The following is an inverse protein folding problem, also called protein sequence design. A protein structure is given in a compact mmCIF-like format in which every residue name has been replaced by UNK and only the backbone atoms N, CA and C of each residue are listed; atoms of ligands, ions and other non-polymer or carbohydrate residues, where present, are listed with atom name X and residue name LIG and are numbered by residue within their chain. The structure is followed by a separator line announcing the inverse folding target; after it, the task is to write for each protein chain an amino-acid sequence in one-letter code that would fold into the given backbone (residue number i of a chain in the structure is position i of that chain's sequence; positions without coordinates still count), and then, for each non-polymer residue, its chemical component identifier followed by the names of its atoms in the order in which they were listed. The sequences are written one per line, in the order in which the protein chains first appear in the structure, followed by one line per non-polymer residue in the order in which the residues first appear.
data_IF_781265729211
#
_entry.id   IF_781265729211
#
_cell.length_a   1.000
_cell.length_b   1.000
_cell.length_c   1.000
_cell.angle_alpha   90.00
_cell.angle_beta   90.00
_cell.angle_gamma   90.00
#
_symmetry.space_group_name_H-M   'P 1'
#
loop_
_entity.id
_entity.type
_entity.pdbx_description
1 polymer ?
#
# COMPACT_ATOMS: atom_id res chain seq x y z
N UNK A 1 -14.98 -14.66 -8.35
CA UNK A 1 -14.08 -14.46 -8.18
C UNK A 1 -12.95 -14.87 -7.62
N UNK A 2 -12.37 -16.02 -7.86
CA UNK A 2 -11.41 -16.48 -6.93
C UNK A 2 -10.26 -15.57 -6.80
N UNK A 3 -10.18 -15.23 -5.80
CA UNK A 3 -8.89 -13.89 -5.02
C UNK A 3 -7.95 -14.60 -4.23
N UNK A 4 -6.26 -14.84 -5.17
CA UNK A 4 -5.46 -14.97 -4.07
C UNK A 4 -4.59 -13.50 -3.85
N UNK A 5 -4.53 -13.42 -2.59
CA UNK A 5 -4.06 -12.35 -1.84
C UNK A 5 -3.01 -12.84 -1.16
N UNK A 6 -1.34 -12.33 -2.50
CA UNK A 6 -0.64 -12.67 -1.83
C UNK A 6 0.11 -11.12 -0.64
N UNK A 7 0.38 -11.64 0.75
CA UNK A 7 0.71 -10.72 1.47
C UNK A 7 -0.10 -10.36 2.30
N UNK A 8 -1.51 -10.77 2.65
CA UNK A 8 -2.72 -11.35 3.12
C UNK A 8 -2.60 -10.74 4.76
N UNK A 9 -1.41 -11.22 5.38
CA UNK A 9 -1.50 -11.19 6.91
C UNK A 9 -1.39 -9.28 7.46
N UNK A 10 -1.08 -8.91 5.89
CA UNK A 10 -0.63 -7.37 6.26
C UNK A 10 -1.74 -6.53 6.68
N UNK A 11 -1.92 -5.21 6.92
CA UNK A 11 -2.72 -3.91 7.16
C UNK A 11 -3.95 -4.55 5.77
N UNK A 12 -3.25 -3.74 4.31
CA UNK A 12 -3.86 -3.71 3.16
C UNK A 12 -4.39 -5.47 3.30
N UNK A 13 -3.27 -6.34 3.06
CA UNK A 13 -3.85 -7.41 2.83
C UNK A 13 -4.84 -8.28 3.34
N UNK A 14 -5.31 -7.87 5.15
CA UNK A 14 -6.49 -8.09 5.12
C UNK A 14 -7.47 -7.73 5.43
N UNK A 15 -7.86 -6.41 4.87
CA UNK A 15 -8.86 -5.47 4.86
C UNK A 15 -9.55 -5.80 3.25
N UNK A 16 -8.53 -6.06 2.07
CA UNK A 16 -8.66 -6.66 0.78
C UNK A 16 -9.13 -8.24 0.87
N UNK A 17 -8.69 -8.89 1.74
CA UNK A 17 -9.66 -10.78 2.06
C UNK A 17 -11.03 -9.97 2.58
N UNK A 18 -11.36 -9.20 3.75
CA UNK A 18 -12.46 -8.95 4.12
C UNK A 18 -13.37 -8.30 3.61
N UNK A 19 -13.10 -7.53 2.60
CA UNK A 19 -14.13 -6.69 1.38
C UNK A 19 -14.46 -7.84 0.53
N UNK A 20 -13.30 -8.54 0.29
CA UNK A 20 -13.55 -9.39 -1.16
C UNK A 20 -14.35 -10.76 -0.67
N UNK A 21 -14.54 -11.04 0.64
CA UNK A 21 -15.34 -12.18 1.32
C UNK A 21 -16.67 -11.58 1.54
N UNK A 22 -16.67 -10.21 2.52
CA UNK A 22 -18.27 -9.53 1.99
C UNK A 22 -18.84 -9.36 0.86
N UNK A 23 -18.20 -9.47 -0.42
CA UNK A 23 -18.61 -9.18 -1.94
C UNK A 23 -19.05 -10.85 -2.42
N UNK A 24 -18.55 -11.70 -1.31
CA UNK A 24 -19.47 -13.27 -1.96
C UNK A 24 -18.19 -13.78 -2.49
N UNK A 25 -16.83 -13.35 -2.45
CA UNK A 25 -15.13 -13.83 -3.36
C UNK A 25 -14.88 -14.88 -2.87
N UNK A 26 -14.67 -16.08 -3.11
CA UNK A 26 -13.65 -17.11 -2.59
C UNK A 26 -12.58 -16.48 -2.34
N UNK A 27 -12.03 -16.71 -1.13
CA UNK A 27 -10.68 -16.09 -1.13
C UNK A 27 -9.35 -17.10 -0.29
N UNK A 28 -8.33 -17.17 -1.15
CA UNK A 28 -6.78 -17.83 -0.62
C UNK A 28 -6.46 -16.72 -0.19
N UNK A 29 -5.59 -16.49 1.17
CA UNK A 29 -4.58 -15.42 0.96
C UNK A 29 -3.38 -16.03 2.03
N UNK A 30 -2.27 -15.25 1.70
CA UNK A 30 -0.92 -15.92 2.11
C UNK A 30 -0.15 -15.09 3.28
N UNK A 31 0.73 -16.27 4.13
CA UNK A 31 1.21 -14.98 5.31
C UNK A 31 2.71 -16.07 5.26
N UNK A 32 3.46 -15.20 5.96
CA UNK A 32 4.75 -15.65 6.00
C UNK A 32 5.46 -16.59 7.32
N UNK A 33 5.23 -15.58 8.33
CA UNK A 33 4.90 -16.18 10.02
C UNK A 33 3.38 -16.66 10.47
N UNK A 34 2.59 -15.90 10.71
CA UNK A 34 1.42 -15.88 10.95
C UNK A 34 0.13 -15.67 10.14
N UNK A 35 -0.96 -16.46 10.26
CA UNK A 35 -1.93 -15.98 9.50
C UNK A 35 -2.79 -14.95 10.11
N UNK A 36 -3.43 -14.02 9.30
CA UNK A 36 -4.38 -12.92 10.28
C UNK A 36 -5.42 -14.04 10.76
N UNK A 37 -6.58 -13.27 11.33
CA UNK A 37 -8.15 -13.39 11.74
C UNK A 37 -8.75 -12.62 11.01
N UNK A 38 -9.12 -13.80 9.34
CA UNK A 38 -9.98 -13.23 8.59
C UNK A 38 -11.10 -14.66 8.39
N UNK A 39 -12.09 -14.36 8.81
CA UNK A 39 -13.03 -15.50 8.67
C UNK A 39 -13.29 -15.94 6.85
N UNK A 40 -13.54 -17.12 6.99
CA UNK A 40 -13.84 -17.72 5.36
C UNK A 40 -13.09 -17.56 4.71
N UNK A 41 -11.53 -17.16 5.13
CA UNK A 41 -10.42 -16.72 4.10
C UNK A 41 -9.37 -17.86 4.57
N UNK A 42 -9.11 -18.89 2.82
CA UNK A 42 -8.31 -20.02 3.35
C UNK A 42 -7.01 -19.57 3.53
N UNK A 43 -6.06 -19.22 4.39
CA UNK A 43 -4.84 -19.26 4.61
C UNK A 43 -3.64 -20.24 4.42
N UNK A 44 -2.81 -19.65 3.53
CA UNK A 44 -1.68 -20.42 3.10
C UNK A 44 -0.42 -19.51 3.33
N UNK A 45 0.29 -20.43 4.06
CA UNK A 45 1.94 -20.22 4.19
C UNK A 45 2.42 -19.92 3.14
N UNK A 46 3.61 -18.85 2.48
CA UNK A 46 4.33 -18.79 1.82
C UNK A 46 5.13 -17.88 1.85
N UNK A 47 6.74 -17.97 1.19
CA UNK A 47 7.95 -17.62 1.25
C UNK A 47 7.63 -16.93 -0.51
N UNK A 48 7.46 -15.75 -0.51
CA UNK A 48 7.62 -15.29 -2.12
C UNK A 48 9.07 -14.89 -2.76
N UNK A 49 9.95 -15.17 -1.28
CA UNK A 49 11.49 -15.31 -2.08
C UNK A 49 11.68 -16.40 -2.80
N UNK A 50 11.06 -17.35 -2.30
CA UNK A 50 10.94 -18.86 -3.39
C UNK A 50 9.77 -18.69 -4.87
N UNK A 51 10.58 -19.14 -6.14
CA UNK A 51 9.54 -18.87 -7.13
C UNK A 51 8.99 -20.28 -7.10
N UNK A 52 9.64 -21.25 -6.88
CA UNK A 52 9.30 -22.61 -7.27
C UNK A 52 8.16 -23.09 -6.01
N UNK A 53 7.79 -22.22 -4.83
CA UNK A 53 6.83 -22.11 -3.50
C UNK A 53 5.74 -21.05 -4.44
N UNK A 54 5.69 -19.94 -5.11
CA UNK A 54 5.20 -19.11 -5.77
C UNK A 54 4.41 -19.96 -6.95
N UNK A 55 5.08 -20.26 -8.14
CA UNK A 55 4.73 -20.81 -8.82
C UNK A 55 3.79 -22.27 -8.24
N UNK A 56 4.06 -23.27 -7.59
CA UNK A 56 3.36 -24.08 -7.17
C UNK A 56 2.17 -23.81 -6.60
N UNK A 57 2.16 -22.92 -5.49
CA UNK A 57 0.61 -22.38 -4.98
C UNK A 57 -0.15 -21.62 -6.45
N UNK A 58 0.21 -20.83 -7.29
CA UNK A 58 -0.69 -20.18 -7.51
C UNK A 58 -0.98 -22.00 -8.64
N UNK A 59 -0.29 -22.83 -9.21
CA UNK A 59 -0.83 -23.47 -9.85
C UNK A 59 -2.16 -24.66 -9.41
N UNK A 60 -1.85 -24.80 -7.58
CA UNK A 60 -2.79 -25.20 -6.93
C UNK A 60 -4.25 -24.69 -6.62
N UNK A 61 -4.34 -23.19 -6.42
CA UNK A 61 -5.38 -22.40 -6.21
C UNK A 61 -5.92 -22.36 -7.91
N UNK A 62 -5.37 -22.00 -8.59
CA UNK A 62 -5.87 -21.87 -10.06
C UNK A 62 -6.55 -20.43 -9.47
N UNK A 63 -6.24 -19.09 -9.45
CA UNK A 63 -7.06 -18.50 -8.95
C UNK A 63 -7.04 -17.68 -10.24
N UNK A 64 -8.53 -16.71 -10.40
CA UNK A 64 -8.81 -16.05 -11.86
C UNK A 64 -8.25 -14.94 -11.44
N UNK A 65 -8.20 -14.42 -10.13
CA UNK A 65 -6.99 -12.94 -9.77
C UNK A 65 -6.19 -13.33 -8.68
N UNK A 66 -5.03 -12.45 -9.02
CA UNK A 66 -4.16 -12.17 -7.73
C UNK A 66 -3.73 -10.69 -7.54
N UNK A 67 -3.80 -10.51 -6.22
CA UNK A 67 -3.21 -8.65 -5.50
C UNK A 67 -2.25 -9.46 -5.04
N UNK A 68 -1.03 -8.62 -5.37
CA UNK A 68 0.32 -8.30 -4.36
C UNK A 68 0.80 -7.44 -3.84
N UNK A 69 0.40 -7.70 -2.23
CA UNK A 69 0.42 -6.55 -1.11
C UNK A 69 1.95 -7.35 -0.59
N UNK A 70 2.22 -8.26 -0.78
CA UNK A 70 3.40 -8.01 0.07
C UNK A 70 4.33 -7.63 -0.48
N UNK A 71 5.47 -6.82 0.87
CA UNK A 71 6.72 -6.34 1.22
C UNK A 71 7.62 -6.71 1.61
N UNK A 72 8.68 -6.21 2.20
CA UNK A 72 9.42 -5.98 3.22
C UNK A 72 10.61 -5.13 3.05
N UNK A 73 10.50 -4.05 3.55
CA UNK A 73 11.03 -2.24 3.55
C UNK A 73 12.74 -2.47 3.39
N UNK A 74 13.17 -3.09 4.73
CA UNK A 74 14.71 -3.65 4.19
C UNK A 74 14.89 -4.56 3.50
N UNK A 75 14.34 -5.51 3.06
CA UNK A 75 14.55 -6.63 2.30
C UNK A 75 14.24 -6.66 0.66
N UNK A 76 15.20 -6.09 -0.14
CA UNK A 76 15.39 -6.52 -1.51
C UNK A 76 14.48 -7.78 -2.35
N UNK A 77 14.85 -8.52 -2.05
CA UNK A 77 14.49 -9.76 -2.99
C UNK A 77 12.95 -10.08 -1.88
N UNK A 78 12.57 -9.99 -0.95
CA UNK A 78 11.11 -10.08 -0.65
C UNK A 78 10.04 -9.00 -1.61
N UNK A 79 10.89 -8.14 -1.39
CA UNK A 79 10.25 -6.51 -2.47
C UNK A 79 10.39 -6.72 -4.04
N UNK A 80 11.52 -6.38 -4.09
CA UNK A 80 12.38 -6.89 -5.66
C UNK A 80 11.45 -8.30 -6.78
N UNK A 81 12.31 -9.44 -6.29
CA UNK A 81 12.67 -10.49 -6.84
C UNK A 81 10.82 -11.20 -6.71
N UNK A 82 10.37 -11.15 -5.30
CA UNK A 82 9.32 -12.16 -5.23
C UNK A 82 8.29 -11.09 -5.70
N UNK A 83 8.38 -10.00 -5.70
CA UNK A 83 7.35 -9.33 -6.94
C UNK A 83 7.17 -10.01 -8.30
N UNK A 84 8.31 -10.08 -8.89
CA UNK A 84 8.86 -10.86 -10.37
C UNK A 84 8.43 -12.11 -10.39
N UNK A 85 8.57 -13.13 -9.11
CA UNK A 85 8.16 -14.98 -9.16
C UNK A 85 6.67 -14.20 -9.07
N UNK A 86 5.67 -13.50 -8.50
CA UNK A 86 4.46 -13.65 -8.68
C UNK A 86 3.92 -13.01 -9.63
N UNK A 87 4.28 -12.30 -11.06
CA UNK A 87 3.90 -11.97 -11.92
C UNK A 87 4.46 -12.80 -12.66
N UNK A 88 5.52 -13.89 -13.17
CA UNK A 88 5.61 -14.69 -13.74
C UNK A 88 4.70 -15.64 -13.39
N UNK A 89 4.05 -16.21 -12.40
CA UNK A 89 3.39 -17.08 -12.08
C UNK A 89 2.12 -16.70 -12.18
N UNK A 90 1.57 -15.39 -11.89
CA UNK A 90 0.18 -15.00 -12.30
C UNK A 90 0.21 -15.16 -14.06
N UNK A 91 1.40 -14.37 -14.61
CA UNK A 91 1.20 -14.55 -16.38
C UNK A 91 1.20 -15.99 -17.12
N UNK A 92 2.11 -17.29 -16.22
CA UNK A 92 1.79 -18.48 -16.36
C UNK A 92 0.54 -19.30 -16.31
N UNK A 93 -0.20 -18.05 -15.17
CA UNK A 93 -1.68 -19.30 -14.89
C UNK A 93 -2.73 -18.25 -15.43
N UNK A 94 -2.66 -17.26 -16.47
CA UNK A 94 -3.56 -16.51 -17.18
C UNK A 94 -4.34 -15.73 -16.13
N UNK A 95 -4.05 -15.27 -14.97
CA UNK A 95 -4.99 -14.72 -13.94
C UNK A 95 -4.13 -13.20 -13.61
N UNK A 96 -5.44 -12.71 -13.39
CA UNK A 96 -5.61 -11.07 -13.76
C UNK A 96 -4.49 -10.82 -12.18
N UNK A 97 -3.51 -9.78 -12.54
CA UNK A 97 -2.60 -9.28 -11.25
C UNK A 97 -2.53 -8.00 -11.04
N UNK A 98 -2.94 -7.39 -9.93
CA UNK A 98 -3.07 -6.03 -9.35
C UNK A 98 -1.28 -6.59 -8.24
N UNK A 99 -0.71 -5.33 -8.70
CA UNK A 99 0.68 -5.38 -8.16
C UNK A 99 0.40 -4.16 -7.25
N UNK A 100 0.93 -4.22 -5.78
CA UNK A 100 0.89 -2.90 -5.06
C UNK A 100 1.90 -2.49 -4.74
N UNK A 101 2.52 -1.25 -5.64
CA UNK A 101 3.72 0.04 -5.85
C UNK A 101 3.71 0.96 -4.31
N UNK A 102 4.30 1.90 -4.87
CA UNK A 102 4.83 3.05 -3.57
C UNK A 102 4.69 4.25 -4.56
N UNK A 103 4.57 5.60 -3.67
CA UNK A 103 5.21 6.55 -3.83
C UNK A 103 6.94 6.93 -4.08
N UNK A 104 7.57 5.79 -3.15
CA UNK A 104 8.85 5.64 -2.82
C UNK A 104 9.52 5.66 -3.89
N UNK A 105 8.88 5.58 -4.84
CA UNK A 105 9.26 5.14 -6.41
C UNK A 105 10.19 6.81 -6.65
N UNK A 106 9.66 7.94 -6.02
CA UNK A 106 9.42 9.23 -6.55
C UNK A 106 10.89 10.30 -5.79
N UNK A 107 11.92 10.54 -6.32
CA UNK A 107 12.79 11.42 -5.47
C UNK A 107 11.88 12.34 -4.94
N UNK A 108 10.85 13.07 -5.09
CA UNK A 108 9.96 14.67 -4.58
C UNK A 108 10.73 15.60 -5.26
N UNK A 109 11.25 15.28 -6.40
CA UNK A 109 11.94 16.78 -7.30
C UNK A 109 10.59 17.66 -7.96
N UNK A 110 9.47 16.99 -8.22
CA UNK A 110 8.44 17.53 -9.45
C UNK A 110 7.38 17.95 -8.05
N UNK A 111 6.44 19.02 -8.63
CA UNK A 111 5.65 19.50 -7.78
C UNK A 111 4.64 18.69 -7.41
N UNK A 112 4.21 17.88 -8.53
CA UNK A 112 3.01 16.75 -8.59
C UNK A 112 3.89 15.52 -9.41
N UNK A 113 3.24 13.89 -9.19
CA UNK A 113 3.49 13.40 -10.23
C UNK A 113 2.28 12.21 -10.40
N UNK A 114 1.93 12.59 -11.93
CA UNK A 114 1.13 11.37 -12.37
C UNK A 114 1.66 10.17 -13.17
N UNK A 115 0.97 9.44 -13.67
CA UNK A 115 0.99 7.86 -13.66
C UNK A 115 1.88 7.71 -14.72
N UNK A 116 2.12 8.60 -16.11
CA UNK A 116 3.36 8.85 -16.81
C UNK A 116 4.71 9.03 -16.04
N UNK A 117 5.06 9.80 -15.08
CA UNK A 117 6.08 10.17 -14.60
C UNK A 117 6.60 8.86 -14.28
N UNK A 118 8.47 8.64 -15.26
CA UNK A 118 9.19 7.88 -14.58
C UNK A 118 9.47 7.36 -13.23
N UNK A 119 9.80 6.73 -13.01
CA UNK A 119 10.60 6.13 -11.51
C UNK A 119 11.45 6.97 -11.27
N UNK A 120 12.08 7.36 -10.12
CA UNK A 120 13.48 8.00 -10.14
C UNK A 120 14.02 8.03 -8.72
N UNK A 121 13.80 6.85 -8.05
CA UNK A 121 14.04 6.57 -6.86
C UNK A 121 15.03 6.92 -5.53
N UNK A 122 15.07 7.57 -4.60
CA UNK A 122 16.33 7.75 -3.87
C UNK A 122 16.80 7.04 -2.56
N UNK A 123 15.99 6.17 -2.29
CA UNK A 123 16.01 5.29 -1.43
C UNK A 123 16.21 3.75 -1.67
N UNK A 124 16.77 2.50 -0.93
CA UNK A 124 16.57 1.15 -1.19
C UNK A 124 15.77 0.71 -1.75
N UNK A 125 14.24 1.39 -0.86
CA UNK A 125 13.18 0.32 -1.19
C UNK A 125 12.46 1.00 -2.12
N UNK A 126 12.72 2.28 -2.63
CA UNK A 126 12.26 2.94 -3.28
C UNK A 126 12.48 2.39 -4.92
N UNK A 127 14.14 2.01 -4.85
CA UNK A 127 14.50 1.59 -6.23
C UNK A 127 14.27 -0.45 -6.41
N UNK A 128 13.96 -0.53 -5.12
CA UNK A 128 13.50 -2.53 -5.02
C UNK A 128 11.81 -2.33 -5.59
N UNK A 129 10.73 -1.18 -5.46
CA UNK A 129 9.80 -1.16 -5.86
C UNK A 129 9.81 -0.52 -7.51
N UNK A 130 10.47 0.33 -8.16
CA UNK A 130 10.90 1.09 -9.12
C UNK A 130 11.22 -0.47 -10.50
N UNK A 131 12.44 -1.58 -9.51
CA UNK A 131 12.55 -2.56 -9.91
C UNK A 131 11.41 -4.02 -10.06
N UNK A 132 10.31 -4.07 -9.19
CA UNK A 132 9.31 -4.41 -9.09
C UNK A 132 8.15 -4.51 -10.19
N UNK A 133 8.45 -3.05 -10.70
CA UNK A 133 7.53 -2.32 -11.12
C UNK A 133 7.78 -2.64 -13.10
N UNK A 134 8.61 -2.59 -13.05
CA UNK A 134 9.95 -3.16 -14.03
C UNK A 134 9.96 -4.79 -14.71
N UNK A 135 10.02 -5.26 -13.34
CA UNK A 135 9.52 -6.76 -13.94
C UNK A 135 7.97 -7.04 -14.00
N UNK A 136 7.08 -6.26 -13.49
CA UNK A 136 5.81 -7.26 -13.53
C UNK A 136 5.01 -6.35 -14.65
N UNK A 137 5.29 -5.19 -15.34
CA UNK A 137 5.15 -4.66 -16.96
C UNK A 137 6.07 -5.48 -17.89
N UNK A 138 7.08 -6.38 -17.34
CA UNK A 138 7.93 -6.81 -18.72
C UNK A 138 7.29 -8.41 -18.55
N UNK A 139 6.89 -8.79 -17.74
CA UNK A 139 6.37 -10.43 -17.46
C UNK A 139 4.52 -10.31 -17.74
N UNK A 140 4.12 -9.20 -17.19
CA UNK A 140 2.36 -9.30 -17.68
C UNK A 140 1.83 -7.92 -18.27
N UNK A 141 1.64 -7.48 -19.63
CA UNK A 141 1.45 -6.32 -20.01
C UNK A 141 0.27 -6.28 -19.85
N UNK A 142 -1.08 -6.89 -18.72
CA UNK A 142 -2.17 -7.16 -18.50
C UNK A 142 -1.95 -6.37 -17.12
N UNK A 143 -1.45 -6.71 -16.14
CA UNK A 143 -1.23 -6.25 -14.45
C UNK A 143 -1.54 -4.98 -14.24
N UNK A 144 -2.35 -4.23 -13.22
CA UNK A 144 -2.45 -3.41 -12.64
C UNK A 144 -1.42 -3.21 -11.76
N UNK A 145 -0.55 -2.06 -11.96
CA UNK A 145 0.28 -1.35 -10.83
C UNK A 145 -0.01 -0.59 -10.50
N UNK A 146 -1.10 -0.35 -8.78
CA UNK A 146 -1.15 0.35 -8.39
C UNK A 146 0.16 1.25 -7.30
N UNK A 147 0.34 2.78 -7.39
CA UNK A 147 1.37 3.18 -6.84
C UNK A 147 0.94 4.00 -5.80
N UNK A 148 0.60 3.28 -4.57
CA UNK A 148 -0.08 4.58 -3.39
C UNK A 148 0.92 5.20 -2.33
N UNK A 149 0.31 5.63 -1.11
CA UNK A 149 0.81 6.16 -0.48
C UNK A 149 0.80 5.69 1.40
N UNK A 150 1.34 6.68 2.21
CA UNK A 150 1.02 6.30 3.15
C UNK A 150 -0.64 5.41 3.81
N UNK A 151 -1.05 4.33 4.00
CA UNK A 151 -1.82 3.60 4.42
C UNK A 151 -2.04 3.86 6.00
N UNK A 152 -3.25 4.66 6.07
CA UNK A 152 -3.88 4.57 7.41
C UNK A 152 -5.24 4.15 7.63
N UNK A 153 -5.34 3.58 8.82
CA UNK A 153 -6.74 3.14 9.35
C UNK A 153 -6.84 1.98 10.13
N UNK A 154 -7.71 1.70 11.13
CA UNK A 154 -8.32 1.22 12.45
C UNK A 154 -7.32 1.25 13.52
N UNK A 155 -6.61 2.52 13.37
CA UNK A 155 -5.66 2.50 14.65
C UNK A 155 -4.32 1.30 14.74
N UNK A 156 -4.55 0.81 13.45
CA UNK A 156 -3.55 -0.75 13.41
C UNK A 156 -2.20 -0.52 12.42
N UNK A 157 -2.01 1.11 11.84
CA UNK A 157 -1.14 1.28 11.02
C UNK A 157 0.25 1.47 11.69
N UNK A 158 1.37 1.80 10.84
CA UNK A 158 2.73 1.92 11.60
C UNK A 158 2.97 3.19 11.58
N UNK A 159 2.41 4.40 10.90
CA UNK A 159 1.93 5.36 11.36
C UNK A 159 1.15 5.85 12.30
N UNK A 160 0.02 5.41 12.57
CA UNK A 160 -1.19 5.52 13.89
C UNK A 160 -0.27 5.13 15.40
N UNK A 161 0.65 3.86 14.70
CA UNK A 161 1.23 3.66 16.27
C UNK A 161 2.66 4.11 16.95
N UNK A 162 3.36 4.51 15.78
CA UNK A 162 4.26 5.85 15.46
C UNK A 162 3.55 6.72 16.37
N UNK A 163 2.57 7.31 15.78
CA UNK A 163 2.08 9.12 16.60
C UNK A 163 1.40 8.81 17.92
N UNK A 164 1.06 7.35 18.52
CA UNK A 164 0.59 7.17 19.68
C UNK A 164 2.20 7.26 21.14
N UNK A 165 3.00 6.44 20.31
CA UNK A 165 4.09 5.91 20.95
C UNK A 165 4.64 7.29 21.36
N UNK A 166 4.63 8.47 20.47
CA UNK A 166 5.38 10.06 20.42
C UNK A 166 4.55 10.76 21.28
N UNK A 167 3.01 10.60 21.22
CA UNK A 167 2.26 11.41 22.05
C UNK A 167 2.05 10.55 23.67
N UNK A 168 2.45 9.28 24.33
CA UNK A 168 2.52 8.79 25.23
C UNK A 168 3.64 8.80 25.68
N UNK A 169 5.06 9.12 24.97
CA UNK A 169 6.50 9.50 25.53
C UNK A 169 6.79 7.79 25.37
N UNK A 170 6.31 7.24 24.97
CA UNK A 170 6.78 5.39 24.26
C UNK A 170 7.94 5.46 23.65
N UNK A 171 8.07 6.73 23.11
CA UNK A 171 8.95 6.61 21.44
C UNK A 171 9.30 8.25 21.76
N UNK A 172 11.18 8.19 21.40
CA UNK A 172 11.81 9.13 21.32
C UNK A 172 11.77 9.66 19.69
N UNK A 173 11.66 11.04 19.36
CA UNK A 173 11.67 11.48 17.39
C UNK A 173 11.44 12.26 17.63
N UNK A 174 11.00 12.67 15.81
CA UNK A 174 10.10 14.20 15.62
C UNK A 174 8.94 13.31 14.47
N UNK A 175 7.77 14.22 14.58
CA UNK A 175 7.40 14.58 13.11
C UNK A 175 7.61 15.54 12.03
N UNK A 176 8.17 14.59 10.67
CA UNK A 176 8.58 16.01 9.68
C UNK A 176 7.57 16.79 9.12
N UNK A 177 7.80 18.21 9.43
CA UNK A 177 6.97 19.19 8.43
C UNK A 177 7.57 19.24 7.46
N UNK A 178 8.40 18.79 7.06
CA UNK A 178 8.79 18.99 5.35
C UNK A 178 8.97 17.60 4.65
N UNK A 179 8.30 16.67 5.34
CA UNK A 179 8.00 15.50 4.22
C UNK A 179 6.47 14.68 4.04
N UNK A 180 6.20 15.25 3.19
CA UNK A 180 4.45 15.30 2.60
C UNK A 180 4.35 14.17 1.72
N UNK A 181 2.96 13.94 1.71
CA UNK A 181 2.75 12.37 1.33
C UNK A 181 1.27 12.00 0.79
N UNK A 182 0.36 11.92 0.25
CA UNK A 182 -1.07 11.59 0.29
C UNK A 182 -1.48 10.53 0.86
N UNK A 183 -1.67 10.67 2.43
CA UNK A 183 -2.14 9.36 3.14
C UNK A 183 -3.42 8.84 2.42
N UNK A 184 -3.61 7.63 2.22
CA UNK A 184 -5.12 6.71 2.28
C UNK A 184 -5.53 5.95 2.81
N UNK A 185 -6.94 6.17 3.19
CA UNK A 185 -7.21 4.63 3.86
C UNK A 185 -7.43 3.70 3.70
N UNK A 186 -7.47 2.99 4.73
CA UNK A 186 -6.87 1.76 4.01
C UNK A 186 -8.04 0.38 3.17
N UNK A 187 -9.43 1.43 3.84
CA UNK A 187 -10.87 0.76 3.37
C UNK A 187 -10.65 1.58 1.98
N UNK A 188 -10.74 2.44 1.91
CA UNK A 188 -10.97 2.99 0.17
C UNK A 188 -9.48 2.13 -0.50
N UNK A 189 -8.66 2.38 -0.10
CA UNK A 189 -7.82 1.91 -0.85
C UNK A 189 -8.15 0.23 -1.72
N UNK A 190 -8.29 -0.71 -0.73
CA UNK A 190 -8.68 -1.73 -0.63
C UNK A 190 -9.90 -2.23 -1.69
N UNK A 191 -10.84 -0.93 -1.49
CA UNK A 191 -12.07 -0.95 -2.73
C UNK A 191 -11.06 -0.85 -3.83
N UNK A 192 -10.61 0.22 -4.19
CA UNK A 192 -10.37 0.86 -5.22
C UNK A 192 -9.37 -0.31 -5.73
N UNK A 193 -8.80 -1.35 -5.40
CA UNK A 193 -8.04 -2.11 -5.90
C UNK A 193 -8.49 -3.54 -6.32
N UNK A 194 -10.04 -3.72 -5.53
CA UNK A 194 -10.83 -4.63 -6.27
C UNK A 194 -11.76 -4.53 -6.97
N UNK A 195 -11.99 -2.79 -7.34
CA UNK A 195 -12.58 -2.12 -8.26
C UNK A 195 -11.55 -2.65 -9.48
N UNK A 196 -10.09 -1.94 -9.24
CA UNK A 196 -9.13 -2.35 -10.86
C UNK A 196 -8.73 -3.78 -11.00
N UNK A 197 -9.00 -4.82 -9.93
CA UNK A 197 -8.94 -6.19 -10.01
C UNK A 197 -10.22 -6.51 -11.01
N UNK A 198 -11.34 -6.57 -10.83
CA UNK A 198 -12.62 -6.46 -11.94
C UNK A 198 -12.60 -5.58 -13.04
N UNK A 199 -11.93 -4.25 -13.15
CA UNK A 199 -12.09 -4.05 -14.56
C UNK A 199 -11.33 -4.32 -15.26
N UNK A 200 -11.12 -3.88 -16.81
CA UNK A 200 -10.42 -3.46 -18.29
C UNK A 200 -9.20 -2.89 -17.71
N UNK A 201 -9.39 -2.13 -17.11
CA UNK A 201 -7.65 -0.91 -16.80
C UNK A 201 -6.82 -2.12 -16.77
N UNK A 202 -5.68 -1.32 -17.08
CA UNK A 202 -4.24 -2.18 -16.90
C UNK A 202 -3.19 -1.11 -16.89
N UNK A 203 -2.04 -1.43 -16.67
CA UNK A 203 -1.04 0.07 -16.33
C UNK A 203 -0.67 0.13 -15.40
N UNK A 204 0.38 1.42 -14.98
CA UNK A 204 -0.04 2.45 -13.88
C UNK A 204 -1.29 2.78 -13.41
N UNK A 205 -1.59 3.04 -12.10
CA UNK A 205 -2.68 3.50 -11.34
C UNK A 205 -2.26 4.58 -10.32
N UNK A 206 -2.46 5.63 -10.06
CA UNK A 206 -2.30 6.39 -8.67
C UNK A 206 -3.28 6.65 -7.85
N UNK A 207 -3.38 5.60 -6.60
CA UNK A 207 -4.23 4.86 -5.65
C UNK A 207 -4.13 5.38 -4.01
N UNK A 208 -4.05 6.87 -4.22
CA UNK A 208 -3.82 7.49 -2.76
C UNK A 208 -5.16 8.79 -2.38
N UNK A 209 -4.88 8.95 -1.13
CA UNK A 209 -5.71 9.96 -0.56
C UNK A 209 -5.14 11.34 -1.62
N UNK A 210 -6.94 12.27 -1.73
CA UNK A 210 -6.42 13.17 -2.14
C UNK A 210 -6.13 14.49 -1.82
N UNK A 211 -5.41 14.52 -0.31
CA UNK A 211 -4.69 15.96 0.33
C UNK A 211 -3.65 15.03 0.65
N UNK A 212 -2.34 16.28 0.52
CA UNK A 212 -0.97 15.86 0.56
C UNK A 212 -0.66 16.35 1.88
N UNK A 213 -0.52 15.62 2.87
CA UNK A 213 0.12 16.42 4.19
C UNK A 213 1.50 16.37 4.82
N UNK A 214 2.16 16.81 5.61
CA UNK A 214 3.06 16.53 5.97
C UNK A 214 3.03 15.39 7.38
N UNK A 215 4.11 14.73 7.63
CA UNK A 215 4.12 14.06 8.27
C UNK A 215 3.41 14.41 9.98
N UNK A 216 3.96 16.09 10.19
CA UNK A 216 3.53 16.25 11.51
C UNK A 216 2.02 16.28 11.43
N UNK A 217 1.84 17.03 10.11
CA UNK A 217 -0.01 17.21 10.12
C UNK A 217 -0.88 16.06 10.14
N UNK A 218 -0.26 15.31 9.01
CA UNK A 218 -1.04 13.83 9.44
C UNK A 218 -0.81 13.12 10.91
N UNK A 219 0.32 13.03 12.15
CA UNK A 219 0.07 12.84 13.14
C UNK A 219 -0.54 14.03 14.14
N UNK A 220 -0.76 15.09 13.70
CA UNK A 220 -1.81 15.80 14.42
C UNK A 220 -3.29 15.35 13.72
N UNK A 221 -3.66 15.07 12.71
CA UNK A 221 -4.84 14.16 12.67
C UNK A 221 -5.62 13.53 13.21
N UNK A 222 -4.39 12.50 13.09
CA UNK A 222 -4.50 11.28 13.64
C UNK A 222 -4.89 11.21 15.31
N UNK A 223 -3.77 12.17 16.00
CA UNK A 223 -4.21 12.43 17.92
C UNK A 223 -5.13 12.82 18.17
N UNK A 224 -5.52 14.33 17.20
CA UNK A 224 -7.33 14.64 17.58
C UNK A 224 -8.43 13.52 17.14
N UNK A 225 -8.28 12.65 16.17
CA UNK A 225 -9.38 11.85 16.09
C UNK A 225 -9.44 10.67 17.05
N UNK A 226 -8.16 10.46 17.96
CA UNK A 226 -7.88 9.22 19.02
C UNK A 226 -8.05 10.26 20.20
N UNK A 227 -8.12 11.36 20.38
CA UNK A 227 -8.25 11.97 21.87
C UNK A 227 -6.73 12.16 22.53
N UNK A 228 -5.85 12.24 21.53
CA UNK A 228 -4.33 12.21 22.42
C UNK A 228 -4.07 14.06 21.94
N UNK A 229 -3.44 14.43 22.78
CA UNK A 229 -2.64 16.06 22.58
C UNK A 229 -1.63 15.85 21.52
N UNK A 230 -2.18 17.05 20.48
CA UNK A 230 -1.52 17.55 19.61
C UNK A 230 -0.27 17.74 20.11
N UNK A 231 -0.31 18.63 21.22
CA UNK A 231 0.85 19.66 21.65
C UNK A 231 1.82 18.56 22.22
N UNK A 232 1.79 17.86 22.03
CA UNK A 232 2.49 16.37 22.80
C UNK A 232 3.38 15.69 22.05
N UNK A 233 2.68 15.89 20.32
CA UNK A 233 3.83 15.28 19.37
C UNK A 233 5.16 16.41 18.78
N UNK A 234 6.35 16.29 18.69
CA UNK A 234 7.53 17.01 18.47
C UNK A 234 7.78 17.07 16.78
N UNK A 235 8.02 18.24 16.78
CA UNK A 235 8.01 18.51 14.90
C UNK A 235 9.16 19.06 14.80
N UNK A 236 9.55 18.28 13.90
CA UNK A 236 11.17 18.68 12.86
C UNK A 236 11.42 18.83 11.31
N UNK A 237 12.51 19.22 10.95
CA UNK A 237 12.62 18.81 9.51
C UNK A 237 13.39 17.24 9.40
N UNK A 238 13.02 16.71 8.35
CA UNK A 238 13.75 15.85 7.60
C UNK A 238 15.07 16.30 6.67
N UNK A 239 15.22 17.42 6.02
CA UNK A 239 15.83 18.16 5.60
C UNK A 239 17.12 17.82 6.42
N UNK A 240 18.42 17.84 6.12
CA UNK A 240 19.46 17.91 6.89
C UNK A 240 20.08 17.02 8.33
N UNK A 241 18.88 16.22 8.66
CA UNK A 241 18.82 15.69 9.94
C UNK A 241 18.82 14.12 10.06
N UNK A 242 18.32 13.16 8.64
CA UNK A 242 17.88 12.10 8.75
C UNK A 242 18.75 11.21 7.13
N UNK A 243 18.20 9.82 7.19
CA UNK A 243 18.90 9.05 5.80
C UNK A 243 18.13 10.23 4.59
N UNK A 244 18.81 9.69 3.35
CA UNK A 244 18.27 10.15 1.93
C UNK A 244 17.08 9.61 2.05
N UNK A 245 15.86 10.69 1.80
CA UNK A 245 14.56 9.95 1.14
C UNK A 245 13.61 11.39 0.99
N UNK A 246 12.72 11.14 -0.38
CA UNK A 246 11.41 11.99 -1.01
C UNK A 246 11.36 12.99 0.34
N UNK A 247 11.71 14.40 0.15
CA UNK A 247 10.70 15.25 1.08
C UNK A 247 9.44 15.47 0.53
N UNK A 248 8.83 15.60 -0.86
CA UNK A 248 7.38 16.10 -0.89
C UNK A 248 7.49 15.18 -2.24
N UNK A 249 6.37 14.09 -1.96
CA UNK A 249 5.91 13.58 -3.12
C UNK A 249 4.23 13.37 -3.06
N UNK A 250 3.39 14.41 -4.12
CA UNK A 250 2.65 14.72 -4.25
C UNK A 250 1.77 13.68 -5.65
N UNK A 251 0.78 12.67 -5.12
CA UNK A 251 0.46 11.63 -6.09
C UNK A 251 -0.81 12.25 -7.01
N UNK A 252 -0.75 12.93 -8.34
CA UNK A 252 -1.83 12.77 -8.91
C UNK A 252 -2.87 11.64 -9.07
N UNK A 253 -3.91 11.73 -8.78
CA UNK A 253 -4.75 10.71 -8.56
C UNK A 253 -5.89 10.49 -9.58
N UNK A 254 -6.14 12.01 -10.48
CA UNK A 254 -7.27 12.31 -11.41
C UNK A 254 -7.54 11.28 -12.09
N UNK A 255 -6.48 11.04 -12.91
CA UNK A 255 -7.02 9.86 -13.79
C UNK A 255 -7.68 8.57 -13.54
N UNK A 256 -6.71 8.12 -12.41
CA UNK A 256 -7.27 7.08 -11.50
C UNK A 256 -8.83 7.33 -11.05
N UNK A 257 -8.81 8.46 -10.21
CA UNK A 257 -10.44 8.36 -9.46
C UNK A 257 -10.77 8.65 -10.86
N UNK A 258 -10.90 8.45 -11.45
CA UNK A 258 -12.20 9.44 -13.08
C UNK A 258 -12.77 8.02 -13.57
N UNK A 259 -11.83 6.73 -12.98
CA UNK A 259 -12.03 5.44 -13.46
C UNK A 259 -13.07 4.45 -12.58
N UNK A 260 -12.30 4.85 -11.46
CA UNK A 260 -13.23 4.48 -10.18
C UNK A 260 -14.57 4.96 -9.98
N UNK A 261 -15.45 3.90 -8.89
CA UNK A 261 -16.69 4.69 -8.44
C UNK A 261 -16.31 5.08 -6.89
N UNK A 262 -15.06 4.07 -6.57
CA UNK A 262 -14.60 4.07 -5.07
C UNK A 262 -14.13 5.63 -5.31
N UNK A 263 -14.51 5.83 -4.26
CA UNK A 263 -14.15 7.48 -3.88
C UNK A 263 -12.48 7.22 -3.25
N UNK A 264 -11.79 7.92 -3.52
CA UNK A 264 -10.27 8.05 -2.60
C UNK A 264 -10.27 9.49 -1.76
N UNK A 265 -10.60 8.81 -0.28
CA UNK A 265 -10.95 10.23 0.73
C UNK A 265 -9.40 10.69 1.09
N UNK A 266 -9.53 12.14 1.23
CA UNK A 266 -8.56 12.72 1.81
C UNK A 266 -8.51 12.87 3.36
N UNK A 267 -6.85 13.21 3.80
CA UNK A 267 -6.50 12.49 5.42
C UNK A 267 -7.77 13.61 6.38
N UNK A 268 -7.95 14.56 5.80
CA UNK A 268 -8.50 15.89 7.15
C UNK A 268 -10.53 14.86 6.65
N UNK A 269 -10.81 14.11 5.69
CA UNK A 269 -12.05 13.85 5.51
C UNK A 269 -12.07 12.17 6.73
N UNK A 270 -11.18 11.34 6.57
CA UNK A 270 -11.35 10.33 7.04
C UNK A 270 -10.89 10.01 7.92
N UNK A 271 -9.48 11.19 8.75
CA UNK A 271 -9.36 11.31 10.24
C UNK A 271 -10.17 12.54 10.94
N UNK A 272 -11.54 12.87 10.36
CA UNK A 272 -12.33 13.90 11.35
C UNK A 272 -12.71 12.56 12.39
N UNK A 273 -12.68 13.67 13.69
CA UNK A 273 -13.31 13.05 15.18
C UNK A 273 -15.06 12.33 14.56
N UNK A 274 -15.26 11.27 14.91
CA UNK A 274 -16.85 10.81 14.98
C UNK A 274 -17.45 11.70 15.80
N UNK A 275 -18.04 12.94 15.77
CA UNK A 275 -18.98 13.38 16.70
C UNK A 275 -20.07 12.27 17.26
N UNK A 276 -19.38 12.10 18.81
CA UNK A 276 -20.13 11.26 19.51
C UNK A 276 -21.84 11.65 19.53
N UNK A 277 -22.20 11.10 18.88
CA UNK A 277 -23.91 10.96 19.08
C UNK A 277 -24.70 10.28 19.86
#
# INVERSE_FOLDING_TARGET
MDLLVIGGSGLLGREIAAQARRAGAAVAATFHQRAAEVDGVDWRPLDIRSRPEVAELVRRIKPSTIVNAAFRQSDWTTTADGAMHVAAAAAEAGARLVHISSDAVFAGRAASYDEECPPDPVTPYGAAKAAAETAVKGLDRGAVIARTSLIIGGGASVHERHVHALASGAAAGVLFTDDVRCPVHVADLAAALLELAGSAYTGIHHVAGRDAVSRHELGRLIARRDGLSEAALPAGLRAGSGPPGALEVRLDCTVTQSRLTTRLRGAHEFLTPVSAR
#
